data_IF_741140961739
#
_entry.id   IF_741140961739
#
_cell.length_a   1.000
_cell.length_b   1.000
_cell.length_c   1.000
_cell.angle_alpha   90.00
_cell.angle_beta   90.00
_cell.angle_gamma   90.00
#
_symmetry.space_group_name_H-M   'P 1'
#
loop_
_entity.id
_entity.type
_entity.pdbx_description
1 polymer ?
#
# COMPACT_ATOMS: atom_id res chain seq x y z
N UNK A 1 -9.11 -17.75 10.18
CA UNK A 1 -8.23 -16.70 9.14
C UNK A 1 -9.63 -16.57 8.01
N UNK A 2 -9.22 -15.84 7.29
CA UNK A 2 -10.41 -15.06 6.54
C UNK A 2 -9.14 -14.52 5.01
N UNK A 3 -10.17 -14.83 3.94
CA UNK A 3 -9.91 -14.41 2.83
C UNK A 3 -9.90 -13.18 2.02
N UNK A 4 -9.11 -12.20 1.33
CA UNK A 4 -10.13 -11.18 1.11
C UNK A 4 -8.90 -11.08 -0.67
N UNK A 5 -9.69 -10.23 -1.44
CA UNK A 5 -9.49 -10.02 -2.85
C UNK A 5 -9.05 -8.15 -2.70
N UNK A 6 -7.45 -7.79 -2.71
CA UNK A 6 -7.35 -6.41 -3.68
C UNK A 6 -7.64 -6.58 -5.28
N UNK A 7 -8.46 -5.16 -5.72
CA UNK A 7 -8.96 -5.30 -6.70
C UNK A 7 -8.96 -4.01 -7.16
N UNK A 8 -9.37 -3.75 -8.16
CA UNK A 8 -9.91 -2.34 -8.51
C UNK A 8 -9.02 -0.98 -8.52
N UNK A 9 -7.97 -1.70 -9.04
CA UNK A 9 -6.63 -0.45 -8.20
C UNK A 9 -6.66 0.98 -9.30
N UNK A 10 -5.87 1.80 -8.24
CA UNK A 10 -6.11 3.25 -8.75
C UNK A 10 -5.36 3.87 -9.05
N UNK A 11 -4.23 4.76 -9.12
CA UNK A 11 -3.13 5.53 -9.36
C UNK A 11 -3.26 7.03 -8.98
N UNK A 12 -2.32 7.57 -8.48
CA UNK A 12 -2.15 9.14 -7.88
C UNK A 12 -0.75 9.74 -7.77
N UNK A 13 -0.42 10.17 -8.27
CA UNK A 13 -0.63 11.20 -9.70
C UNK A 13 -0.89 10.70 -10.83
N UNK A 14 -1.61 10.71 -11.78
CA UNK A 14 -1.67 10.13 -13.06
C UNK A 14 -0.79 10.55 -14.06
N UNK A 15 -0.05 11.28 -13.67
CA UNK A 15 1.06 12.29 -14.90
C UNK A 15 2.58 12.59 -14.16
N UNK A 16 3.03 11.33 -13.73
CA UNK A 16 4.21 11.93 -13.01
C UNK A 16 5.67 10.46 -13.81
N UNK A 17 6.34 10.58 -13.31
CA UNK A 17 7.66 9.56 -13.73
C UNK A 17 6.92 8.43 -13.44
N UNK A 18 6.64 8.10 -11.93
CA UNK A 18 6.38 7.05 -11.32
C UNK A 18 5.38 6.25 -12.11
N UNK A 19 4.03 7.20 -12.71
CA UNK A 19 2.87 7.02 -12.92
C UNK A 19 3.12 5.89 -14.29
N UNK A 20 4.10 6.86 -15.26
CA UNK A 20 4.63 6.30 -16.47
C UNK A 20 5.23 4.67 -16.76
N UNK A 21 5.89 5.01 -15.44
CA UNK A 21 7.18 3.91 -15.40
C UNK A 21 5.85 2.37 -14.84
N UNK A 22 5.25 2.44 -13.66
CA UNK A 22 4.38 1.66 -12.86
C UNK A 22 3.36 1.15 -13.26
N UNK A 23 2.42 1.77 -13.58
CA UNK A 23 0.67 1.86 -14.22
C UNK A 23 1.04 0.71 -15.27
N UNK A 24 1.66 0.45 -16.30
CA UNK A 24 2.39 -1.00 -16.90
C UNK A 24 2.33 -1.82 -16.63
N UNK A 25 2.88 -2.01 -15.28
CA UNK A 25 3.00 -3.51 -14.38
C UNK A 25 1.49 -3.41 -13.42
N UNK A 26 1.66 -2.19 -13.07
CA UNK A 26 0.09 -2.17 -11.73
C UNK A 26 -1.23 -2.33 -12.47
N UNK A 27 -1.41 -1.88 -13.71
CA UNK A 27 -2.50 -2.30 -14.58
C UNK A 27 -2.99 -4.08 -14.76
N UNK A 28 -1.60 -4.50 -15.10
CA UNK A 28 -2.22 -6.22 -14.99
C UNK A 28 -2.28 -6.84 -13.64
N UNK A 29 -2.03 -6.39 -12.61
CA UNK A 29 -2.69 -6.83 -11.21
C UNK A 29 -4.18 -6.81 -11.74
N UNK A 30 -4.52 -7.66 -11.80
CA UNK A 30 -6.42 -7.76 -11.94
C UNK A 30 -6.85 -7.67 -10.57
N UNK A 31 -6.01 -9.14 -9.57
CA UNK A 31 -6.63 -9.58 -8.75
C UNK A 31 -5.56 -9.94 -7.56
N UNK A 32 -5.70 -9.30 -6.66
CA UNK A 32 -4.37 -10.17 -5.31
C UNK A 32 -5.47 -10.75 -4.71
N UNK A 33 -5.16 -12.52 -4.34
CA UNK A 33 -5.75 -13.07 -3.09
C UNK A 33 -4.88 -12.77 -1.69
N UNK A 34 -5.20 -12.13 -0.46
CA UNK A 34 -4.24 -12.32 0.05
C UNK A 34 -5.21 -12.90 1.76
N UNK A 35 -4.82 -13.56 2.67
CA UNK A 35 -5.36 -13.87 4.12
C UNK A 35 -5.17 -12.65 5.22
N UNK A 36 -5.87 -12.39 5.90
CA UNK A 36 -6.05 -11.38 7.04
C UNK A 36 -6.45 -12.69 8.38
N UNK A 37 -5.48 -12.02 9.25
CA UNK A 37 -6.11 -13.07 10.75
C UNK A 37 -5.90 -11.57 11.59
N UNK A 38 -7.12 -11.87 12.27
CA UNK A 38 -7.73 -10.44 13.48
C UNK A 38 -6.76 -10.68 14.63
N UNK A 39 -5.84 -10.12 14.93
CA UNK A 39 -5.06 -9.42 16.53
C UNK A 39 -5.92 -9.91 17.55
N UNK A 40 -4.80 -10.56 18.43
CA UNK A 40 -5.76 -10.29 19.92
C UNK A 40 -5.88 -9.38 20.76
N UNK A 41 -5.23 -7.76 20.31
CA UNK A 41 -5.31 -6.44 20.80
C UNK A 41 -6.79 -5.94 20.98
N UNK A 42 -7.25 -4.97 21.78
CA UNK A 42 -7.86 -4.10 21.84
C UNK A 42 -8.35 -3.24 20.60
N UNK A 43 -7.41 -3.01 19.59
CA UNK A 43 -7.88 -3.14 18.12
C UNK A 43 -8.52 -3.67 17.51
N UNK A 44 -8.37 -5.31 17.86
CA UNK A 44 -8.80 -6.21 16.63
C UNK A 44 -8.06 -6.20 15.35
N UNK A 45 -7.44 -5.43 15.19
CA UNK A 45 -6.38 -5.18 13.77
C UNK A 45 -6.15 -6.16 13.04
N UNK A 46 -6.38 -6.24 11.76
CA UNK A 46 -6.17 -7.15 10.88
C UNK A 46 -4.41 -7.21 10.41
N UNK A 47 -3.87 -8.18 10.87
CA UNK A 47 -2.66 -8.58 9.96
C UNK A 47 -2.87 -9.19 8.73
N UNK A 48 -2.19 -9.32 7.57
CA UNK A 48 -2.41 -9.75 6.20
C UNK A 48 -1.01 -9.59 5.79
N UNK A 49 -0.98 -10.82 5.01
CA UNK A 49 0.13 -11.43 4.35
C UNK A 49 -0.13 -10.50 2.68
N UNK A 50 -0.95 -8.96 2.67
CA UNK A 50 -0.76 -8.78 1.14
C UNK A 50 0.55 -8.10 0.27
N UNK A 51 1.41 -7.55 1.14
CA UNK A 51 2.39 -7.13 0.85
C UNK A 51 3.64 -7.93 0.45
N UNK A 52 3.67 -9.36 0.78
CA UNK A 52 4.09 -10.81 0.07
C UNK A 52 3.22 -10.82 -0.71
N UNK A 53 2.23 -10.97 -1.04
CA UNK A 53 0.88 -11.38 -2.51
C UNK A 53 1.28 -10.33 -3.85
N UNK A 54 1.61 -9.23 -3.40
CA UNK A 54 1.74 -8.22 -4.29
C UNK A 54 3.24 -8.64 -4.79
N UNK A 55 4.20 -8.19 -4.07
CA UNK A 55 5.49 -9.00 -4.10
C UNK A 55 5.84 -10.14 -5.23
N UNK A 56 5.07 -11.44 -4.85
CA UNK A 56 4.92 -12.67 -5.66
C UNK A 56 4.06 -12.32 -6.91
N UNK A 57 3.37 -11.35 -6.96
CA UNK A 57 1.84 -11.30 -8.34
C UNK A 57 3.19 -10.12 -9.53
N UNK A 58 4.07 -9.59 -8.69
CA UNK A 58 5.07 -8.58 -9.46
C UNK A 58 6.07 -9.34 -10.26
N UNK A 59 6.54 -10.09 -9.55
CA UNK A 59 7.57 -11.12 -9.62
C UNK A 59 7.36 -12.12 -11.12
N UNK A 60 5.85 -12.25 -10.83
CA UNK A 60 5.37 -13.22 -11.94
C UNK A 60 4.85 -12.42 -13.38
N UNK A 61 4.72 -11.23 -12.82
CA UNK A 61 4.62 -10.52 -13.99
C UNK A 61 6.36 -9.71 -14.50
N UNK A 62 6.95 -10.28 -14.24
CA UNK A 62 8.81 -10.48 -14.77
C UNK A 62 9.10 -8.97 -14.25
N UNK A 63 8.88 -8.60 -12.96
CA UNK A 63 9.78 -7.87 -11.59
C UNK A 63 10.97 -9.05 -11.63
N UNK A 64 11.97 -8.25 -10.48
CA UNK A 64 12.80 -9.77 -10.05
C UNK A 64 12.91 -8.63 -8.81
N UNK A 65 13.34 -9.83 -7.95
CA UNK A 65 13.24 -9.24 -6.17
C UNK A 65 14.93 -8.49 -5.92
N UNK A 66 14.77 -7.23 -5.54
CA UNK A 66 15.91 -6.56 -5.23
C UNK A 66 16.14 -5.94 -4.22
N UNK A 67 16.97 -5.22 -3.32
CA UNK A 67 17.20 -4.59 -2.32
C UNK A 67 17.85 -3.49 -2.49
N UNK A 68 17.53 -2.16 -1.32
CA UNK A 68 18.24 -1.24 -1.36
C UNK A 68 19.25 -1.11 0.28
N UNK A 69 20.24 -0.01 -0.06
CA UNK A 69 20.89 -0.06 1.53
C UNK A 69 20.59 1.21 2.26
N UNK A 70 19.79 0.91 3.25
CA UNK A 70 18.85 2.19 3.61
C UNK A 70 20.23 2.71 4.75
N UNK A 71 19.97 4.09 4.59
CA UNK A 71 20.54 4.68 5.84
C UNK A 71 20.20 4.71 7.49
N UNK A 72 21.09 4.23 8.29
CA UNK A 72 21.08 3.77 9.62
C UNK A 72 19.98 4.28 10.68
N UNK A 73 19.93 5.31 10.12
CA UNK A 73 18.18 6.02 10.39
C UNK A 73 17.31 5.44 10.12
N UNK A 74 17.03 4.19 10.00
CA UNK A 74 15.41 3.46 9.61
C UNK A 74 16.08 2.14 9.99
N UNK A 75 15.72 1.71 11.09
CA UNK A 75 16.12 0.25 11.45
C UNK A 75 14.87 -0.40 10.67
N UNK A 76 15.38 -1.22 9.43
CA UNK A 76 14.39 -2.04 7.78
C UNK A 76 13.36 -2.06 7.92
N UNK A 77 12.38 -1.23 7.59
CA UNK A 77 10.68 -1.61 7.18
C UNK A 77 10.58 -1.28 6.13
N UNK A 78 11.00 -1.85 5.08
CA UNK A 78 9.90 -1.85 3.54
C UNK A 78 9.23 -3.10 3.56
N UNK A 79 8.34 -3.10 2.93
CA UNK A 79 7.37 -3.93 2.85
C UNK A 79 7.93 -5.22 1.76
N UNK A 80 8.56 -4.42 0.48
CA UNK A 80 9.26 -5.23 -0.53
C UNK A 80 10.04 -4.17 -1.33
N UNK A 81 10.97 -4.86 -2.32
CA UNK A 81 11.41 -4.50 -3.16
C UNK A 81 11.94 -5.15 -3.80
N UNK A 82 11.49 -4.58 -5.15
CA UNK A 82 11.29 -4.89 -6.55
C UNK A 82 12.23 -4.52 -7.62
N UNK A 83 12.98 -4.86 -8.87
CA UNK A 83 13.30 -4.04 -9.86
C UNK A 83 12.50 -4.75 -11.25
N UNK A 84 11.96 -3.21 -12.00
CA UNK A 84 11.45 -3.55 -12.81
C UNK A 84 11.76 -2.36 -14.15
N UNK A 85 11.71 -3.23 -15.58
CA UNK A 85 12.19 -1.99 -16.18
C UNK A 85 13.35 -0.68 -15.91
N UNK A 86 14.66 -1.79 -15.56
CA UNK A 86 15.79 -0.90 -15.03
C UNK A 86 15.69 0.59 -13.87
N UNK A 87 14.39 -0.10 -13.15
CA UNK A 87 14.02 0.99 -11.80
C UNK A 87 14.06 0.24 -10.92
N UNK A 88 14.81 0.60 -9.99
CA UNK A 88 14.36 -0.06 -8.05
C UNK A 88 13.42 0.65 -7.39
N UNK A 89 12.23 -0.04 -7.22
CA UNK A 89 11.42 0.33 -6.74
C UNK A 89 10.74 -0.56 -5.27
N UNK A 90 10.67 0.83 -4.65
CA UNK A 90 10.35 0.39 -3.20
C UNK A 90 8.60 0.25 -2.83
N UNK A 91 8.17 -1.12 -2.08
CA UNK A 91 6.56 -1.18 -2.01
C UNK A 91 6.34 -0.34 -0.42
N UNK A 92 5.32 0.28 -0.12
CA UNK A 92 5.22 0.05 1.35
C UNK A 92 3.54 0.29 1.28
N UNK A 93 2.70 -0.17 2.06
CA UNK A 93 1.36 -0.52 2.18
C UNK A 93 0.74 -0.48 3.81
N UNK A 94 -0.17 0.95 3.66
CA UNK A 94 -0.55 1.26 5.01
C UNK A 94 -2.16 0.77 5.12
N UNK A 95 -1.97 -0.21 5.69
CA UNK A 95 -3.64 -0.99 5.77
C UNK A 95 -4.55 -0.93 6.88
N UNK A 96 -4.02 0.13 8.23
CA UNK A 96 -4.96 0.11 9.04
C UNK A 96 -4.79 1.38 9.67
N UNK A 97 -3.70 2.78 9.13
CA UNK A 97 -3.99 3.92 10.26
C UNK A 97 -3.69 5.09 9.08
N UNK A 98 -4.52 5.78 9.08
CA UNK A 98 -4.57 7.23 8.39
C UNK A 98 -3.73 8.03 8.90
N UNK A 99 -3.09 8.36 10.35
CA UNK A 99 -2.16 9.06 10.56
C UNK A 99 -0.60 8.89 10.43
N UNK A 100 -0.48 7.55 10.37
CA UNK A 100 0.73 6.81 9.55
C UNK A 100 1.11 7.17 8.30
N UNK A 101 0.30 7.66 7.37
CA UNK A 101 -0.10 8.15 5.98
C UNK A 101 1.60 9.29 5.60
N UNK A 102 1.54 10.03 6.35
CA UNK A 102 2.39 11.46 6.23
C UNK A 102 4.03 10.69 6.65
N UNK A 103 3.80 9.69 7.61
CA UNK A 103 5.03 8.96 7.72
C UNK A 103 5.74 8.05 6.35
N UNK A 104 4.83 7.61 6.05
CA UNK A 104 4.94 6.40 5.15
C UNK A 104 5.56 7.36 3.43
N UNK A 105 5.01 8.65 3.66
CA UNK A 105 5.67 9.44 2.24
C UNK A 105 6.78 10.18 2.66
N UNK A 106 7.33 10.18 4.07
CA UNK A 106 8.21 10.36 4.63
C UNK A 106 8.84 9.69 4.20
N UNK A 107 8.52 8.02 4.42
CA UNK A 107 9.98 6.67 4.35
C UNK A 107 10.38 6.69 2.93
N UNK A 108 8.87 7.36 1.94
CA UNK A 108 9.13 7.15 0.52
C UNK A 108 10.35 7.92 0.03
N UNK A 109 10.01 8.79 0.45
CA UNK A 109 11.39 10.23 0.21
C UNK A 109 13.03 9.68 0.99
N UNK A 110 12.89 8.68 2.15
CA UNK A 110 14.11 7.85 2.44
C UNK A 110 14.74 7.19 1.72
N UNK A 111 14.03 6.46 1.04
CA UNK A 111 14.18 5.41 -0.11
C UNK A 111 14.47 5.99 -1.08
N UNK A 112 14.17 6.99 -2.00
CA UNK A 112 14.89 7.59 -2.52
C UNK A 112 15.64 8.09 -2.45
N UNK A 113 15.92 8.93 -1.19
CA UNK A 113 17.40 9.43 -0.99
C UNK A 113 18.29 8.27 -0.80
N UNK A 114 18.15 6.80 -0.30
CA UNK A 114 18.59 5.40 -0.43
C UNK A 114 18.98 4.55 -1.41
N UNK A 115 19.11 5.38 -2.68
CA UNK A 115 18.91 4.60 -4.03
C UNK A 115 17.84 3.89 -4.89
N UNK A 116 16.99 4.31 -4.26
CA UNK A 116 15.32 3.34 -4.86
C UNK A 116 14.95 4.50 -6.13
N UNK A 117 14.66 3.88 -6.71
CA UNK A 117 14.57 5.27 -8.24
C UNK A 117 13.14 5.46 -8.44
N UNK A 118 12.52 4.68 -7.82
CA UNK A 118 10.69 4.98 -7.62
C UNK A 118 10.18 4.60 -6.20
N UNK A 119 9.12 4.91 -5.62
CA UNK A 119 8.62 4.49 -4.60
C UNK A 119 6.86 4.59 -4.34
N UNK A 120 6.33 3.44 -3.88
CA UNK A 120 4.61 2.86 -4.03
C UNK A 120 4.27 3.24 -2.57
N UNK A 121 3.34 3.52 -2.26
CA UNK A 121 2.15 3.30 -1.07
C UNK A 121 0.58 2.78 -1.59
N UNK A 122 0.49 1.86 -1.10
CA UNK A 122 -0.41 0.95 -1.08
C UNK A 122 -1.40 1.46 -0.28
N UNK A 123 -2.83 1.98 -0.39
CA UNK A 123 -3.85 2.33 0.09
C UNK A 123 -5.20 1.27 -0.29
N UNK A 124 -6.08 1.02 0.66
CA UNK A 124 -7.22 0.65 0.31
C UNK A 124 -8.49 1.89 1.02
N UNK A 125 -9.15 1.41 -0.24
CA UNK A 125 -10.06 2.92 -0.39
C UNK A 125 -11.64 2.20 0.68
N UNK A 126 -11.12 1.27 0.94
CA UNK A 126 -12.74 0.52 1.87
C UNK A 126 -12.01 0.03 3.18
N UNK A 127 -11.42 0.44 3.82
CA UNK A 127 -10.63 -0.09 5.26
C UNK A 127 -11.79 0.06 6.55
N UNK A 128 -12.10 -0.97 6.56
CA UNK A 128 -13.83 -1.29 8.18
C UNK A 128 -12.74 -1.62 9.28
N UNK A 129 -13.00 -0.32 9.53
CA UNK A 129 -12.65 -0.08 10.57
C UNK A 129 -14.24 -0.03 11.84
N UNK A 130 -14.02 0.11 13.46
CA UNK A 130 -14.44 -0.14 14.17
C UNK A 130 -15.78 1.14 14.07
N UNK A 131 -15.44 2.11 13.88
CA UNK A 131 -16.06 3.54 13.85
C UNK A 131 -16.71 3.38 12.53
N UNK A 132 -16.97 2.72 11.34
CA UNK A 132 -16.94 2.83 10.08
C UNK A 132 -16.18 2.26 9.03
N UNK A 133 -16.10 2.39 7.86
CA UNK A 133 -15.39 2.56 6.60
C UNK A 133 -14.81 3.50 6.22
N UNK A 134 -12.86 3.58 6.22
CA UNK A 134 -12.23 4.54 6.01
C UNK A 134 -11.89 4.65 4.48
N UNK A 135 -12.00 5.66 3.79
CA UNK A 135 -11.41 5.62 2.57
C UNK A 135 -9.49 5.82 2.77
N UNK A 136 -8.67 5.09 2.79
CA UNK A 136 -7.27 5.70 3.33
C UNK A 136 -6.56 6.05 2.02
N UNK A 137 -7.02 5.67 0.53
CA UNK A 137 -6.38 6.29 -0.46
C UNK A 137 -6.60 7.71 -0.87
N UNK A 138 -8.04 7.86 -0.47
CA UNK A 138 -8.09 9.48 -0.66
C UNK A 138 -8.00 10.04 0.66
N UNK A 139 -7.34 10.01 1.43
CA UNK A 139 -6.86 10.45 2.86
C UNK A 139 -4.93 11.11 2.23
N UNK A 140 -4.89 9.55 1.65
CA UNK A 140 -3.53 9.73 0.59
C UNK A 140 -3.54 10.59 0.14
N UNK A 141 -4.39 10.69 -0.98
CA UNK A 141 -3.98 11.82 -1.95
C UNK A 141 -4.54 13.14 -1.58
N UNK A 142 -4.85 13.78 -0.37
CA UNK A 142 -4.69 14.47 0.45
C UNK A 142 -3.84 14.92 0.98
N UNK A 143 -3.46 14.45 1.56
CA UNK A 143 -1.78 14.17 2.48
C UNK A 143 -0.39 14.54 0.94
N UNK A 144 -0.42 13.65 0.47
CA UNK A 144 0.36 13.64 -1.01
C UNK A 144 -0.02 15.42 -1.27
N UNK A 145 -0.77 15.72 -1.66
CA UNK A 145 -1.52 17.20 -2.72
C UNK A 145 -0.97 17.85 -0.96
N UNK A 146 -1.49 17.96 0.09
CA UNK A 146 -0.68 18.93 1.02
C UNK A 146 0.80 19.10 1.11
N UNK A 147 1.51 18.20 1.31
CA UNK A 147 2.85 17.95 0.90
C UNK A 147 3.36 18.97 -0.03
N UNK A 148 2.86 18.55 -1.29
CA UNK A 148 3.09 19.28 -2.32
C UNK A 148 3.01 20.84 -2.35
N UNK A 149 2.06 21.38 -1.54
CA UNK A 149 1.33 22.62 -1.74
C UNK A 149 2.10 23.17 -0.79
N UNK A 150 2.58 22.83 0.50
CA UNK A 150 3.19 22.89 1.22
C UNK A 150 4.89 23.27 1.69
N UNK A 151 5.20 22.29 0.40
CA UNK A 151 7.03 22.18 0.29
C UNK A 151 7.37 21.33 1.20
N UNK A 152 6.21 20.34 1.45
CA UNK A 152 6.95 19.58 2.57
C UNK A 152 7.16 18.46 2.10
N UNK A 153 8.62 18.23 1.44
CA UNK A 153 9.38 17.55 0.94
C UNK A 153 10.14 17.79 -0.56
N UNK A 154 11.10 17.24 -1.02
CA UNK A 154 11.77 17.38 -2.31
C UNK A 154 10.60 17.50 -3.80
N UNK A 155 10.14 18.15 -4.55
CA UNK A 155 9.26 18.30 -5.59
C UNK A 155 9.75 16.85 -6.27
N UNK A 156 11.30 16.88 -6.36
CA UNK A 156 12.19 15.99 -6.97
C UNK A 156 11.38 14.43 -6.55
N UNK A 157 11.43 14.00 -5.39
CA UNK A 157 10.88 12.46 -5.01
C UNK A 157 9.38 12.69 -4.89
N UNK A 158 8.64 13.65 -4.68
CA UNK A 158 7.01 13.69 -5.50
C UNK A 158 6.71 12.86 -6.60
N UNK A 159 7.74 13.21 -7.59
CA UNK A 159 7.54 13.02 -9.03
C UNK A 159 7.88 11.21 -9.36
N UNK A 160 8.53 10.77 -8.12
CA UNK A 160 8.63 9.36 -8.20
C UNK A 160 7.90 8.68 -7.13
N UNK A 161 6.95 9.06 -6.73
CA UNK A 161 5.98 8.70 -5.53
C UNK A 161 4.97 8.30 -6.13
N UNK A 162 4.03 7.16 -6.36
CA UNK A 162 3.08 6.31 -6.92
C UNK A 162 1.86 5.91 -5.39
N UNK A 163 0.88 7.14 -5.22
CA UNK A 163 -0.30 6.37 -4.30
C UNK A 163 -0.84 5.37 -5.51
N UNK A 164 -0.91 4.37 -4.63
CA UNK A 164 -1.77 3.15 -5.51
C UNK A 164 -2.95 2.77 -4.32
N UNK A 165 -4.23 2.98 -5.18
CA UNK A 165 -5.60 2.75 -4.44
C UNK A 165 -6.08 0.90 -4.50
N UNK A 166 -6.67 -0.15 -3.79
CA UNK A 166 -7.18 -0.53 -4.12
C UNK A 166 -8.61 -1.18 -3.16
N UNK A 167 -9.53 -1.46 -3.29
CA UNK A 167 -10.74 -1.72 -2.90
C UNK A 167 -10.56 -3.61 -2.01
N UNK A 168 -10.97 -3.73 -0.94
CA UNK A 168 -10.93 -4.79 -0.35
C UNK A 168 -12.09 -5.58 -0.38
N UNK A 169 -12.11 -6.67 -0.93
CA UNK A 169 -13.26 -7.53 -1.00
C UNK A 169 -12.95 -8.89 -0.30
N UNK A 170 -14.36 -9.82 -0.09
CA UNK A 170 -14.25 -11.21 0.18
C UNK A 170 -14.53 -12.11 -1.32
N UNK A 171 -13.96 -13.16 -1.14
CA UNK A 171 -14.05 -14.12 -2.13
C UNK A 171 -15.26 -14.49 -3.20
N UNK A 172 -16.23 -13.47 -2.62
CA UNK A 172 -17.76 -13.93 -3.20
C UNK A 172 -18.12 -12.28 -3.94
N UNK A 173 -16.80 -11.38 -3.72
CA UNK A 173 -17.14 -10.01 -4.19
C UNK A 173 -17.56 -8.71 -3.21
N UNK A 174 -17.81 -9.30 -2.49
CA UNK A 174 -18.30 -8.33 -1.47
C UNK A 174 -17.57 -7.44 -0.77
N UNK A 175 -17.53 -5.89 -0.95
CA UNK A 175 -17.00 -5.23 -0.50
C UNK A 175 -16.45 -5.39 0.90
N UNK A 176 -15.40 -5.25 1.22
CA UNK A 176 -15.06 -5.09 3.23
C UNK A 176 -16.25 -3.72 3.41
N UNK A 177 -17.16 -4.11 4.59
CA UNK A 177 -17.43 -3.32 5.58
C UNK A 177 -17.65 -3.47 6.95
N UNK A 178 -18.22 -2.63 7.80
CA UNK A 178 -18.22 -2.71 9.31
C UNK A 178 -18.44 -4.08 9.56
N UNK A 179 -19.91 -3.81 9.19
CA UNK A 179 -21.01 -5.16 9.71
C UNK A 179 -20.21 -6.95 9.46
N UNK A 180 -19.21 -6.82 8.34
CA UNK A 180 -18.28 -8.13 7.76
C UNK A 180 -17.25 -8.01 9.01
N UNK A 181 -16.80 -7.08 8.95
CA UNK A 181 -15.55 -6.98 10.26
C UNK A 181 -16.27 -7.53 11.76
N UNK A 182 -17.06 -6.82 11.91
CA UNK A 182 -17.79 -7.42 13.43
C UNK A 182 -18.20 -8.59 12.77
N UNK A 183 -18.72 -9.36 12.04
CA UNK A 183 -19.03 -10.95 12.35
C UNK A 183 -17.84 -11.66 12.65
N UNK A 184 -16.65 -11.43 11.58
CA UNK A 184 -15.30 -11.45 11.38
C UNK A 184 -14.98 -11.86 13.02
N UNK A 185 -14.50 -10.55 13.60
CA UNK A 185 -14.18 -10.33 15.11
C UNK A 185 -14.74 -11.46 16.07
N UNK A 186 -16.11 -11.72 15.83
CA UNK A 186 -16.93 -12.25 16.83
C UNK A 186 -16.74 -13.75 16.22
N UNK A 187 -16.46 -14.56 15.45
CA UNK A 187 -16.42 -15.61 14.56
C UNK A 187 -14.93 -16.17 15.32
N UNK A 188 -13.88 -15.32 15.38
CA UNK A 188 -12.32 -15.54 15.95
C UNK A 188 -12.44 -15.39 17.47
N UNK A 189 -13.84 -15.19 18.29
CA UNK A 189 -13.68 -14.73 19.64
C UNK A 189 -14.24 -15.94 20.71
N UNK A 190 -15.09 -17.12 19.37
CA UNK A 190 -15.63 -17.85 19.69
C UNK A 190 -15.30 -19.26 19.57
#
# INVERSE_FOLDING_TARGET
>A
MHKLVATNWKFHPTDNLAASVLSPIFSKLSEVEFSITIGDKNSNSFDSNLDHQIKNTLLSLGAVEDKISIIDALSKEYDFVVSYSGHKIVGEIEKTNREKILYDLLKCHMYLNSGASLATLFLPTNYAHSNGVWNLYDEGIKRFDQCLRYDFGLTFYFKRILLVGFDQVTSDGTRMTKAIRAKWVKEEKN
#
